data_IF_633152866757
#
_entry.id   IF_633152866757
#
_cell.length_a   1.000
_cell.length_b   1.000
_cell.length_c   1.000
_cell.angle_alpha   90.00
_cell.angle_beta   90.00
_cell.angle_gamma   90.00
#
_symmetry.space_group_name_H-M   'P 1'
#
loop_
_entity.id
_entity.type
_entity.pdbx_description
1 polymer ?
#
# COMPACT_ATOMS: atom_id res chain seq x y z
N UNK A 1 -8.62 -21.23 -25.01
CA UNK A 1 -8.74 -19.87 -25.33
C UNK A 1 -9.22 -19.34 -23.75
N UNK A 2 -8.31 -18.45 -23.71
CA UNK A 2 -8.42 -17.40 -22.43
C UNK A 2 -9.84 -17.06 -22.62
N UNK A 3 -10.36 -17.13 -21.03
CA UNK A 3 -11.63 -16.46 -21.02
C UNK A 3 -11.64 -16.00 -19.68
N UNK A 4 -11.83 -14.52 -19.96
CA UNK A 4 -12.44 -13.53 -18.75
C UNK A 4 -13.53 -13.86 -18.06
N UNK A 5 -13.36 -13.90 -16.89
CA UNK A 5 -15.01 -13.89 -15.78
C UNK A 5 -15.01 -13.30 -14.79
N UNK A 6 -16.01 -12.89 -14.43
CA UNK A 6 -16.78 -11.95 -13.18
C UNK A 6 -17.37 -12.96 -12.40
N UNK A 7 -16.50 -13.09 -10.68
CA UNK A 7 -17.43 -14.11 -10.10
C UNK A 7 -18.12 -13.02 -8.87
N UNK A 8 -19.28 -12.97 -8.15
CA UNK A 8 -19.69 -12.49 -7.53
C UNK A 8 -19.90 -13.10 -6.12
N UNK A 9 -19.69 -12.85 -5.05
CA UNK A 9 -19.26 -13.63 -3.79
C UNK A 9 -20.40 -12.80 -2.91
N UNK A 10 -21.02 -13.43 -2.13
CA UNK A 10 -21.88 -13.03 -1.01
C UNK A 10 -21.24 -13.08 0.19
N UNK A 11 -20.76 -12.40 1.43
CA UNK A 11 -20.44 -12.20 2.31
C UNK A 11 -21.43 -11.35 3.43
N UNK A 12 -21.70 -12.31 4.67
CA UNK A 12 -22.42 -11.65 5.81
C UNK A 12 -22.34 -11.07 6.14
N UNK A 13 -23.12 -9.75 6.62
CA UNK A 13 -23.46 -8.13 7.18
C UNK A 13 -22.19 -8.63 8.31
N UNK A 14 -22.08 -9.23 8.72
CA UNK A 14 -21.41 -9.66 10.13
C UNK A 14 -19.63 -8.79 9.97
N UNK A 15 -19.10 -9.91 9.12
CA UNK A 15 -17.89 -9.60 8.17
C UNK A 15 -17.75 -8.49 7.84
N UNK A 16 -18.83 -7.45 7.52
CA UNK A 16 -18.49 -6.08 6.80
C UNK A 16 -18.10 -5.54 7.82
N UNK A 17 -18.68 -5.34 9.51
CA UNK A 17 -18.43 -4.67 10.56
C UNK A 17 -17.68 -5.23 11.63
N UNK A 18 -17.08 -6.21 11.70
CA UNK A 18 -16.18 -7.17 12.26
C UNK A 18 -15.25 -8.10 11.40
N UNK A 19 -13.96 -8.38 12.18
CA UNK A 19 -12.74 -9.82 11.96
C UNK A 19 -14.20 -10.39 12.06
N UNK A 20 -14.24 -11.45 11.18
CA UNK A 20 -14.83 -12.79 11.01
C UNK A 20 -14.31 -14.07 10.56
N UNK A 21 -14.08 -15.18 11.19
CA UNK A 21 -13.89 -16.26 10.57
C UNK A 21 -14.84 -17.34 9.57
N UNK A 22 -14.61 -17.27 8.39
CA UNK A 22 -15.52 -17.83 7.51
C UNK A 22 -14.20 -18.67 6.76
N UNK A 23 -14.78 -20.48 6.53
CA UNK A 23 -14.63 -21.56 5.82
C UNK A 23 -12.88 -21.26 5.99
N UNK A 24 -12.38 -21.29 7.36
CA UNK A 24 -10.88 -21.35 8.26
C UNK A 24 -9.94 -19.93 7.64
N UNK A 25 -10.83 -19.10 7.25
CA UNK A 25 -9.75 -17.44 7.35
C UNK A 25 -10.66 -16.76 7.90
N UNK A 26 -9.50 -15.50 8.34
CA UNK A 26 -10.48 -14.52 8.82
C UNK A 26 -10.05 -13.79 7.58
N UNK A 27 -11.37 -13.09 7.17
CA UNK A 27 -12.00 -11.99 6.41
C UNK A 27 -11.57 -10.63 7.56
N UNK A 28 -11.60 -9.52 6.75
CA UNK A 28 -11.07 -8.04 7.52
C UNK A 28 -11.22 -7.32 6.69
N UNK A 29 -12.55 -7.08 6.17
CA UNK A 29 -12.28 -5.48 5.07
C UNK A 29 -13.46 -4.20 6.16
N UNK A 30 -13.33 -4.13 7.14
CA UNK A 30 -14.62 -2.96 7.62
C UNK A 30 -13.97 -1.86 7.46
N UNK A 31 -12.71 -1.58 7.84
CA UNK A 31 -11.89 -0.15 7.38
C UNK A 31 -11.76 -0.16 5.99
N UNK A 32 -11.23 -1.08 5.15
CA UNK A 32 -11.48 -0.70 3.97
C UNK A 32 -12.48 -0.40 3.27
N UNK A 33 -13.63 -1.15 3.44
CA UNK A 33 -14.94 -1.39 3.02
C UNK A 33 -15.43 0.48 3.52
N UNK A 34 -15.09 0.84 4.62
CA UNK A 34 -15.20 2.01 5.03
C UNK A 34 -14.55 3.46 4.40
N UNK A 35 -13.51 3.01 4.07
CA UNK A 35 -12.54 4.44 3.61
C UNK A 35 -12.97 3.81 1.94
N UNK A 36 -13.27 3.07 1.08
CA UNK A 36 -13.75 3.25 0.08
C UNK A 36 -14.77 3.93 -0.27
N UNK A 37 -15.72 3.61 0.63
CA UNK A 37 -17.07 4.45 0.62
C UNK A 37 -16.81 6.32 0.76
N UNK A 38 -16.24 6.68 1.54
CA UNK A 38 -15.50 7.46 2.19
C UNK A 38 -14.93 8.44 1.09
N UNK A 39 -13.43 7.71 0.23
CA UNK A 39 -13.32 7.80 -1.39
C UNK A 39 -13.89 8.25 -2.03
N UNK A 40 -15.02 7.75 -2.47
CA UNK A 40 -16.18 7.50 -3.52
C UNK A 40 -16.49 9.12 -2.97
N UNK A 41 -17.43 9.46 -2.10
CA UNK A 41 -17.65 10.87 -1.62
C UNK A 41 -17.15 12.05 -2.00
N UNK A 42 -15.58 11.68 -1.89
CA UNK A 42 -14.54 12.59 -2.33
C UNK A 42 -13.94 12.46 -3.54
N UNK A 43 -14.02 11.38 -4.35
CA UNK A 43 -14.17 11.79 -5.85
C UNK A 43 -15.26 12.68 -6.36
N UNK A 44 -16.59 12.21 -6.06
CA UNK A 44 -17.52 12.87 -6.68
C UNK A 44 -17.61 14.34 -6.18
N UNK A 45 -17.01 14.65 -5.28
CA UNK A 45 -16.67 16.42 -5.11
C UNK A 45 -15.26 16.82 -5.81
N UNK A 46 -15.07 16.35 -6.34
CA UNK A 46 -13.49 16.74 -7.42
C UNK A 46 -12.58 16.79 -6.81
N UNK A 47 -12.21 16.27 -5.47
CA UNK A 47 -11.23 16.93 -4.44
C UNK A 47 -10.35 15.18 -5.22
N UNK A 48 -8.58 15.65 -5.64
CA UNK A 48 -7.78 15.27 -5.42
C UNK A 48 -7.63 13.83 -6.47
N UNK A 49 -8.67 13.70 -7.13
CA UNK A 49 -9.06 12.53 -8.47
C UNK A 49 -8.17 11.45 -8.16
N UNK A 50 -6.69 12.16 -8.98
CA UNK A 50 -5.39 11.00 -9.11
C UNK A 50 -5.62 9.82 -7.77
N UNK A 51 -5.17 10.65 -6.50
CA UNK A 51 -4.80 10.20 -5.87
C UNK A 51 -6.22 9.29 -4.98
N UNK A 52 -6.95 10.00 -5.04
CA UNK A 52 -8.39 9.30 -4.73
C UNK A 52 -8.40 7.78 -4.96
N UNK A 53 -8.75 8.21 -6.56
CA UNK A 53 -8.44 6.64 -7.25
C UNK A 53 -7.62 5.54 -7.34
N UNK A 54 -6.42 6.02 -6.96
CA UNK A 54 -4.89 5.45 -6.40
C UNK A 54 -5.44 4.48 -4.76
N UNK A 55 -5.97 5.19 -3.61
CA UNK A 55 -6.49 5.02 -2.49
C UNK A 55 -7.60 4.09 -2.74
N UNK A 56 -8.39 4.24 -3.56
CA UNK A 56 -9.71 3.45 -3.88
C UNK A 56 -9.70 2.57 -4.40
N UNK A 57 -8.80 2.00 -5.53
CA UNK A 57 -7.92 1.25 -6.33
C UNK A 57 -7.64 0.20 -5.08
N UNK A 58 -6.86 0.72 -4.25
CA UNK A 58 -5.65 -0.26 -2.98
C UNK A 58 -6.94 -0.76 -2.16
N UNK A 59 -7.73 -0.05 -1.63
CA UNK A 59 -9.02 -0.80 -0.92
C UNK A 59 -9.86 -1.57 -1.27
N UNK A 60 -10.88 -1.23 -2.41
CA UNK A 60 -10.69 -2.74 -3.55
C UNK A 60 -10.05 -4.08 -3.59
N UNK A 61 -8.84 -3.97 -4.11
CA UNK A 61 -7.54 -4.63 -3.71
C UNK A 61 -7.68 -5.74 -3.03
N UNK A 62 -7.87 -5.07 -1.55
CA UNK A 62 -7.81 -5.88 -0.31
C UNK A 62 -9.09 -5.82 0.13
N UNK A 63 -10.13 -5.60 -0.04
CA UNK A 63 -11.75 -6.31 -0.16
C UNK A 63 -11.81 -7.66 -0.91
N UNK A 64 -11.13 -7.69 -2.09
CA UNK A 64 -11.21 -8.94 -3.03
C UNK A 64 -10.52 -9.95 -2.61
N UNK A 65 -8.85 -9.52 -2.28
CA UNK A 65 -8.20 -10.69 -1.84
C UNK A 65 -8.66 -11.52 -0.17
N UNK A 66 -9.50 -10.27 0.44
CA UNK A 66 -9.92 -11.16 1.72
C UNK A 66 -10.69 -12.45 1.42
N UNK A 67 -11.83 -12.75 -0.16
CA UNK A 67 -12.32 -13.40 -0.61
C UNK A 67 -11.68 -14.80 -1.36
N UNK A 68 -10.90 -14.04 -1.87
CA UNK A 68 -9.76 -15.25 -3.02
C UNK A 68 -9.83 -16.50 -2.53
N UNK A 69 -9.98 -16.39 -1.16
CA UNK A 69 -9.45 -18.47 -0.05
C UNK A 69 -10.65 -19.74 -0.60
N UNK A 70 -10.39 -20.77 -0.28
CA UNK A 70 -11.16 -22.06 -0.91
C UNK A 70 -12.25 -22.37 -0.28
N UNK A 71 -12.62 -21.11 0.64
CA UNK A 71 -14.30 -21.34 1.13
C UNK A 71 -15.52 -21.08 0.09
N UNK A 72 -15.10 -20.42 -0.81
CA UNK A 72 -16.15 -20.09 -2.23
C UNK A 72 -16.46 -21.45 -2.79
N UNK A 73 -18.10 -21.19 -2.48
CA UNK A 73 -19.10 -22.25 -3.16
C UNK A 73 -19.57 -21.67 -4.01
N UNK A 74 -19.36 -21.84 -5.56
CA UNK A 74 -20.66 -22.17 -6.87
C UNK A 74 -21.98 -22.67 -6.44
N UNK A 75 -22.50 -21.36 -6.58
CA UNK A 75 -24.18 -21.95 -6.15
C UNK A 75 -25.05 -21.62 -7.92
N UNK A 76 -26.32 -22.32 -7.58
CA UNK A 76 -27.02 -22.14 -8.74
C UNK A 76 -28.31 -22.41 -8.55
N UNK A 77 -28.97 -22.16 -7.38
CA UNK A 77 -30.09 -21.40 -6.99
C UNK A 77 -30.05 -20.96 -5.28
N UNK A 78 -31.65 -20.33 -5.03
CA UNK A 78 -31.11 -19.74 -3.88
C UNK A 78 -31.11 -20.88 -2.63
N UNK A 79 -31.54 -22.32 -2.84
CA UNK A 79 -31.42 -23.17 -1.78
C UNK A 79 -29.81 -23.40 -1.50
N UNK A 80 -29.12 -23.28 -2.89
CA UNK A 80 -27.45 -23.68 -2.59
C UNK A 80 -27.08 -22.28 -2.07
N UNK A 81 -27.71 -21.45 -2.04
CA UNK A 81 -27.16 -19.87 -1.60
C UNK A 81 -27.28 -20.33 0.03
N UNK A 82 -28.32 -20.47 0.56
CA UNK A 82 -28.38 -21.03 1.85
C UNK A 82 -28.00 -21.51 2.28
N UNK A 83 -27.70 -22.73 1.61
CA UNK A 83 -27.30 -24.28 1.70
C UNK A 83 -25.21 -23.65 2.18
N UNK A 84 -24.84 -23.08 1.41
CA UNK A 84 -23.17 -22.97 1.45
C UNK A 84 -22.96 -21.46 2.98
N UNK A 85 -23.82 -20.61 2.92
CA UNK A 85 -23.93 -19.79 4.06
C UNK A 85 -24.30 -20.62 6.15
N UNK A 86 -25.43 -21.73 5.60
CA UNK A 86 -24.79 -22.48 6.73
C UNK A 86 -24.13 -23.69 7.27
N UNK A 87 -23.46 -23.85 5.88
CA UNK A 87 -21.86 -24.72 6.06
C UNK A 87 -20.98 -23.84 6.47
N UNK A 88 -21.11 -22.54 6.56
CA UNK A 88 -20.07 -21.54 6.75
C UNK A 88 -18.96 -21.30 5.64
N UNK A 89 -19.54 -21.20 4.06
CA UNK A 89 -18.61 -20.97 3.02
C UNK A 89 -20.00 -19.90 2.27
N UNK A 90 -18.58 -19.13 1.17
CA UNK A 90 -19.53 -18.09 0.77
C UNK A 90 -20.18 -18.57 -0.34
N UNK A 91 -21.31 -18.27 -0.80
CA UNK A 91 -22.03 -18.69 -2.14
C UNK A 91 -21.59 -17.72 -2.88
N UNK A 92 -21.21 -18.07 -3.69
CA UNK A 92 -20.91 -17.66 -5.72
C UNK A 92 -21.54 -18.08 -6.68
N UNK A 93 -21.66 -16.98 -7.55
CA UNK A 93 -21.76 -17.27 -8.86
C UNK A 93 -20.97 -16.99 -9.98
N UNK A 94 -20.63 -17.52 -10.89
CA UNK A 94 -19.59 -17.00 -12.10
C UNK A 94 -20.74 -16.58 -13.25
N UNK A 95 -20.12 -15.44 -13.93
CA UNK A 95 -20.51 -14.44 -15.10
C UNK A 95 -19.55 -14.61 -16.22
N UNK A 96 -19.93 -15.41 -17.04
CA UNK A 96 -19.04 -15.53 -18.11
C UNK A 96 -19.01 -14.59 -19.37
N UNK A 97 -18.81 -14.53 -20.66
CA UNK A 97 -18.39 -13.76 -21.80
C UNK A 97 -19.63 -13.34 -21.73
N UNK A 98 -20.77 -13.66 -22.02
CA UNK A 98 -22.48 -13.38 -22.00
C UNK A 98 -22.32 -11.87 -21.63
N UNK A 99 -22.24 -11.83 -20.17
CA UNK A 99 -22.35 -11.04 -18.98
C UNK A 99 -21.24 -9.83 -18.95
N UNK A 100 -19.83 -10.21 -19.94
CA UNK A 100 -19.04 -9.07 -19.89
C UNK A 100 -19.89 -8.57 -21.19
N UNK A 101 -20.27 -8.83 -22.17
CA UNK A 101 -20.93 -8.49 -23.52
C UNK A 101 -22.04 -7.30 -23.02
N UNK A 102 -22.97 -8.12 -22.17
CA UNK A 102 -24.20 -7.48 -21.77
C UNK A 102 -23.60 -5.90 -20.78
N UNK A 103 -22.62 -6.08 -20.33
CA UNK A 103 -21.82 -5.09 -19.41
C UNK A 103 -21.53 -4.13 -20.05
N UNK A 104 -21.12 -4.40 -21.52
CA UNK A 104 -20.45 -3.16 -22.88
C UNK A 104 -21.24 -2.59 -22.57
N UNK A 105 -22.92 -2.95 -23.34
CA UNK A 105 -23.53 -2.58 -23.55
C UNK A 105 -24.77 -1.26 -22.75
N UNK A 106 -24.77 -1.70 -21.41
CA UNK A 106 -24.70 -0.91 -20.23
C UNK A 106 -23.85 0.27 -19.80
N UNK A 107 -22.21 -0.01 -20.00
CA UNK A 107 -21.36 0.90 -20.01
C UNK A 107 -21.41 2.30 -21.19
N UNK A 108 -21.94 1.75 -22.41
CA UNK A 108 -22.20 2.73 -23.95
C UNK A 108 -23.52 3.18 -23.45
N UNK A 109 -24.56 2.88 -22.31
CA UNK A 109 -25.70 3.31 -22.64
C UNK A 109 -25.64 4.79 -21.67
N UNK A 110 -26.10 5.90 -22.09
CA UNK A 110 -26.09 7.38 -21.63
C UNK A 110 -27.15 7.68 -20.22
N UNK A 111 -27.49 6.31 -20.01
CA UNK A 111 -28.29 6.78 -18.71
C UNK A 111 -27.58 7.57 -17.25
N UNK A 112 -29.08 8.60 -17.39
CA UNK A 112 -28.47 9.36 -15.98
C UNK A 112 -28.21 8.50 -14.92
N UNK A 113 -28.71 7.30 -14.91
CA UNK A 113 -29.01 6.28 -13.46
C UNK A 113 -27.73 5.59 -12.99
N UNK A 114 -26.47 5.52 -14.25
CA UNK A 114 -25.47 4.84 -14.23
C UNK A 114 -24.81 5.59 -12.65
N UNK A 115 -24.78 6.55 -12.04
CA UNK A 115 -23.95 6.66 -10.68
C UNK A 115 -24.39 6.43 -9.84
N UNK A 116 -25.92 5.47 -9.44
CA UNK A 116 -26.41 4.49 -8.51
C UNK A 116 -26.52 3.50 -8.98
N UNK A 117 -26.14 2.97 -9.98
CA UNK A 117 -26.06 1.14 -10.28
C UNK A 117 -24.21 0.83 -9.63
N UNK A 118 -23.58 2.12 -9.61
CA UNK A 118 -22.11 1.89 -9.15
C UNK A 118 -21.46 0.77 -10.12
N UNK A 119 -21.48 0.58 -11.19
CA UNK A 119 -21.24 -0.54 -12.12
C UNK A 119 -20.00 -0.80 -12.22
N UNK A 120 -19.27 0.59 -12.04
CA UNK A 120 -17.86 -0.18 -11.89
C UNK A 120 -17.16 -0.39 -10.28
N UNK A 121 -18.03 -0.54 -9.29
CA UNK A 121 -17.30 -1.11 -8.14
C UNK A 121 -17.02 -2.13 -8.01
N UNK A 122 -16.45 -2.63 -7.33
CA UNK A 122 -15.87 -4.50 -7.38
C UNK A 122 -16.51 -4.47 -5.84
N UNK A 123 -17.47 -4.39 -5.25
CA UNK A 123 -18.28 -3.93 -3.61
C UNK A 123 -19.35 -3.79 -3.38
N UNK A 124 -20.40 -4.40 -2.84
CA UNK A 124 -21.19 -3.87 -2.26
C UNK A 124 -21.94 -4.21 -1.15
N UNK A 125 -22.12 -2.85 -0.32
CA UNK A 125 -22.40 -3.52 1.42
C UNK A 125 -23.55 -3.69 1.14
N UNK A 126 -24.16 -4.59 2.31
CA UNK A 126 -26.09 -5.13 2.52
C UNK A 126 -26.76 -3.78 2.26
N UNK A 127 -26.44 -2.59 3.20
CA UNK A 127 -27.37 -1.62 3.40
C UNK A 127 -27.35 -0.70 1.92
N UNK A 128 -26.45 -1.02 0.67
CA UNK A 128 -26.41 -0.41 -0.94
C UNK A 128 -27.04 -1.45 -1.80
N UNK A 129 -26.99 -2.37 -1.44
CA UNK A 129 -27.25 -3.65 -2.50
C UNK A 129 -28.24 -3.87 -3.10
N UNK A 130 -29.98 -3.06 -2.36
CA UNK A 130 -30.91 -3.16 -3.02
C UNK A 130 -31.06 -1.75 -3.64
N UNK A 131 -30.64 -0.47 -3.20
CA UNK A 131 -30.29 0.63 -4.14
C UNK A 131 -29.62 -0.08 -5.57
N UNK A 132 -28.89 -0.62 -5.48
CA UNK A 132 -27.33 -1.50 -6.59
C UNK A 132 -28.52 -2.47 -7.47
N UNK A 133 -28.93 -2.73 -6.78
CA UNK A 133 -30.21 -3.66 -7.49
C UNK A 133 -30.67 -3.22 -8.67
N UNK A 134 -32.05 -1.73 -7.96
CA UNK A 134 -32.87 -1.59 -8.63
C UNK A 134 -31.60 -0.71 -9.75
N UNK A 135 -31.19 0.26 -9.58
CA UNK A 135 -30.50 0.76 -10.61
C UNK A 135 -30.01 -0.23 -11.52
N UNK A 136 -29.49 -1.18 -11.54
CA UNK A 136 -28.84 -1.87 -12.45
C UNK A 136 -29.64 -2.33 -13.18
N UNK A 137 -30.96 -3.12 -12.91
CA UNK A 137 -32.17 -3.55 -13.36
C UNK A 137 -33.08 -2.76 -14.51
N UNK A 138 -33.16 -1.25 -13.54
CA UNK A 138 -33.65 -0.27 -14.60
C UNK A 138 -32.98 -0.05 -15.46
N UNK A 139 -31.41 -0.07 -15.75
CA UNK A 139 -30.40 0.33 -16.86
C UNK A 139 -30.63 -1.04 -17.64
N UNK A 140 -30.64 -2.32 -17.93
CA UNK A 140 -31.01 -3.39 -18.51
C UNK A 140 -32.02 -3.56 -18.94
N UNK A 141 -33.23 -2.86 -18.27
CA UNK A 141 -34.66 -2.62 -19.04
C UNK A 141 -34.53 -1.53 -20.01
N UNK A 142 -34.11 0.29 -19.78
CA UNK A 142 -33.74 0.75 -20.43
C UNK A 142 -32.54 0.51 -21.91
N UNK A 143 -31.80 -0.69 -21.81
CA UNK A 143 -30.95 -1.01 -23.06
C UNK A 143 -31.70 -2.35 -23.17
N UNK A 144 -32.72 -2.86 -22.88
CA UNK A 144 -33.33 -3.74 -23.69
C UNK A 144 -33.20 -5.00 -23.43
N UNK A 145 -32.08 -5.29 -22.44
CA UNK A 145 -31.59 -7.05 -22.42
C UNK A 145 -31.51 -7.44 -20.74
N UNK A 146 -33.02 -6.87 -20.14
CA UNK A 146 -32.97 -7.37 -19.06
C UNK A 146 -33.82 -8.73 -18.96
N UNK A 147 -34.08 -9.51 -20.42
CA UNK A 147 -34.26 -11.06 -20.03
C UNK A 147 -33.04 -11.33 -20.57
N UNK A 148 -31.80 -11.44 -20.78
CA UNK A 148 -30.25 -11.76 -20.86
C UNK A 148 -30.15 -12.39 -19.92
N UNK A 149 -29.26 -14.09 -19.60
CA UNK A 149 -29.75 -15.02 -18.44
C UNK A 149 -28.67 -14.37 -17.96
N UNK A 150 -27.59 -13.89 -18.34
CA UNK A 150 -26.48 -13.18 -17.48
C UNK A 150 -26.92 -12.51 -16.82
N UNK A 151 -28.07 -11.71 -17.02
CA UNK A 151 -28.45 -10.53 -16.46
C UNK A 151 -29.61 -10.63 -15.37
N UNK A 152 -30.21 -11.66 -15.68
CA UNK A 152 -31.12 -12.42 -14.60
C UNK A 152 -30.09 -12.57 -13.77
N UNK A 153 -29.30 -14.43 -13.68
CA UNK A 153 -28.54 -14.33 -13.18
C UNK A 153 -27.82 -13.49 -11.87
N UNK A 154 -26.99 -12.04 -12.38
CA UNK A 154 -26.66 -11.48 -11.46
C UNK A 154 -27.92 -10.55 -10.39
N UNK A 155 -29.18 -10.44 -11.36
CA UNK A 155 -30.23 -9.52 -10.03
C UNK A 155 -30.32 -10.80 -9.17
N UNK A 156 -30.69 -11.98 -9.51
CA UNK A 156 -31.33 -13.07 -8.30
C UNK A 156 -30.30 -13.54 -7.50
N UNK A 157 -28.94 -13.43 -7.89
CA UNK A 157 -28.07 -13.84 -6.70
C UNK A 157 -27.87 -12.30 -6.26
N UNK A 158 -27.96 -10.86 -6.50
CA UNK A 158 -28.11 -10.16 -5.78
C UNK A 158 -29.46 -10.03 -4.70
N UNK A 159 -30.55 -10.56 -5.22
CA UNK A 159 -31.45 -10.68 -4.40
C UNK A 159 -31.25 -11.88 -3.45
N UNK A 160 -30.74 -13.01 -3.50
CA UNK A 160 -30.84 -13.67 -2.56
C UNK A 160 -29.33 -13.22 -1.50
N UNK A 161 -28.27 -13.00 -2.06
CA UNK A 161 -27.83 -12.01 -0.82
C UNK A 161 -28.58 -10.86 0.34
N UNK A 162 -29.22 -9.94 -0.17
CA UNK A 162 -29.62 -8.77 0.11
C UNK A 162 -31.21 -9.75 1.15
N UNK A 163 -31.67 -10.69 0.91
CA UNK A 163 -32.64 -11.56 1.42
C UNK A 163 -32.36 -12.18 2.99
N UNK A 164 -30.74 -12.65 2.25
CA UNK A 164 -29.77 -13.28 3.63
C UNK A 164 -29.17 -12.61 4.41
N UNK A 165 -29.53 -11.03 4.56
CA UNK A 165 -28.30 -9.74 4.94
C UNK A 165 -27.04 -10.12 4.72
N UNK A 166 -26.37 -10.24 3.47
CA UNK A 166 -25.33 -10.06 2.52
C UNK A 166 -24.79 -8.96 1.82
N UNK A 167 -23.44 -8.77 1.82
CA UNK A 167 -23.42 -7.70 0.87
C UNK A 167 -22.88 -8.60 -0.50
N UNK A 168 -21.88 -7.68 -1.64
CA UNK A 168 -21.42 -8.64 -2.31
C UNK A 168 -20.43 -8.34 -2.51
N UNK A 169 -19.12 -8.96 -3.37
CA UNK A 169 -18.12 -8.67 -3.65
C UNK A 169 -17.80 -9.23 -5.28
N UNK A 170 -16.84 -8.47 -5.89
CA UNK A 170 -17.21 -8.76 -6.97
C UNK A 170 -15.77 -8.48 -7.94
N UNK A 171 -15.03 -10.57 -8.26
CA UNK A 171 -13.67 -10.51 -8.79
C UNK A 171 -13.75 -10.64 -9.90
N UNK A 172 -12.93 -10.12 -10.74
CA UNK A 172 -12.54 -10.42 -12.15
C UNK A 172 -10.99 -11.45 -12.01
N UNK A 173 -11.66 -12.35 -12.56
CA UNK A 173 -10.51 -13.32 -13.09
C UNK A 173 -10.14 -13.43 -14.46
N UNK A 174 -9.04 -12.24 -15.13
CA UNK A 174 -8.72 -12.05 -16.00
C UNK A 174 -8.15 -13.43 -16.87
N UNK A 175 -7.11 -14.44 -16.46
CA UNK A 175 -6.84 -15.64 -17.32
C UNK A 175 -7.76 -17.33 -16.92
N UNK A 176 -9.15 -17.02 -16.72
CA UNK A 176 -9.71 -18.52 -16.77
C UNK A 176 -9.12 -19.19 -18.34
N UNK A 177 -8.12 -19.92 -18.20
CA UNK A 177 -8.20 -21.44 -19.14
C UNK A 177 -9.20 -22.40 -19.58
N UNK A 178 -10.24 -21.72 -20.81
CA UNK A 178 -10.99 -22.85 -21.34
C UNK A 178 -10.28 -24.32 -21.33
N UNK A 179 -10.61 -25.15 -20.47
CA UNK A 179 -10.32 -26.35 -20.03
C UNK A 179 -10.96 -27.23 -21.31
N UNK A 180 -10.35 -27.14 -22.05
CA UNK A 180 -10.59 -28.68 -23.11
C UNK A 180 -10.82 -29.53 -22.58
N UNK A 181 -12.24 -30.31 -23.21
CA UNK A 181 -12.65 -31.29 -21.94
C UNK A 181 -11.87 -32.26 -22.67
N UNK A 182 -10.60 -32.60 -21.16
CA UNK A 182 -9.82 -33.76 -21.07
C UNK A 182 -10.55 -34.55 -20.17
N UNK A 183 -11.11 -35.49 -20.57
CA UNK A 183 -11.14 -37.15 -19.90
C UNK A 183 -10.61 -37.21 -18.53
N UNK A 184 -11.04 -37.18 -17.41
CA UNK A 184 -10.45 -37.60 -16.37
C UNK A 184 -9.40 -38.76 -16.62
N UNK A 185 -7.95 -38.55 -16.46
CA UNK A 185 -6.96 -39.75 -16.23
C UNK A 185 -6.81 -39.84 -15.07
N UNK A 186 -7.74 -40.94 -14.80
CA UNK A 186 -7.20 -41.43 -12.77
C UNK A 186 -5.28 -41.06 -13.31
N UNK A 187 -4.91 -40.39 -11.99
CA UNK A 187 -3.59 -40.44 -11.96
C UNK A 187 -3.78 -41.13 -10.59
N UNK A 188 -3.30 -42.13 -10.50
CA UNK A 188 -2.72 -43.06 -9.26
C UNK A 188 -1.77 -42.06 -8.59
N UNK A 189 -1.86 -41.76 -7.46
CA UNK A 189 -1.16 -40.58 -6.61
C UNK A 189 0.25 -41.76 -5.31
N UNK A 190 1.18 -41.84 -6.55
CA UNK A 190 2.41 -42.25 -5.35
C UNK A 190 3.04 -41.51 -4.39
N UNK A 191 2.31 -42.13 -3.23
CA UNK A 191 2.77 -41.12 -2.00
C UNK A 191 4.35 -41.35 -1.71
N UNK A 192 5.19 -40.13 -1.88
CA UNK A 192 6.33 -40.21 -1.63
C UNK A 192 6.27 -39.70 -0.17
N UNK A 193 7.47 -40.44 0.43
CA UNK A 193 7.87 -40.30 2.14
C UNK A 193 8.14 -38.74 2.56
N UNK A 194 7.79 -38.20 3.03
CA UNK A 194 7.96 -37.01 3.92
C UNK A 194 8.73 -37.11 5.25
N UNK A 195 10.38 -36.92 4.95
CA UNK A 195 11.27 -37.65 5.85
C UNK A 195 12.36 -36.67 5.73
N UNK A 196 12.65 -35.30 6.26
CA UNK A 196 13.59 -34.45 6.99
C UNK A 196 13.36 -32.90 6.31
N UNK A 197 13.23 -31.97 7.21
CA UNK A 197 13.51 -30.87 7.45
C UNK A 197 14.00 -30.35 8.37
N UNK A 198 15.42 -30.67 8.75
CA UNK A 198 16.10 -30.41 9.88
C UNK A 198 15.95 -29.03 10.55
N UNK A 199 15.58 -28.85 11.87
CA UNK A 199 15.20 -27.40 12.48
C UNK A 199 16.53 -26.54 12.19
N UNK A 200 16.19 -25.05 11.72
CA UNK A 200 17.28 -24.12 12.25
C UNK A 200 17.00 -23.35 13.22
N UNK A 201 17.93 -23.53 14.06
CA UNK A 201 18.20 -22.65 15.81
C UNK A 201 18.22 -21.03 15.26
N UNK A 202 16.84 -20.66 16.14
CA UNK A 202 17.40 -19.55 16.33
C UNK A 202 17.81 -18.69 17.16
N UNK A 203 18.51 -17.86 16.95
CA UNK A 203 19.58 -17.28 17.54
C UNK A 203 19.00 -16.31 18.71
N UNK A 204 19.29 -16.81 19.86
CA UNK A 204 18.44 -16.36 21.20
C UNK A 204 19.27 -14.85 21.29
N UNK A 205 18.61 -13.39 21.61
CA UNK A 205 19.02 -12.27 21.79
C UNK A 205 18.52 -11.62 23.40
N UNK A 206 19.27 -11.88 24.05
CA UNK A 206 19.22 -11.36 25.63
C UNK A 206 18.30 -10.44 26.25
N UNK A 207 17.08 -10.71 26.85
CA UNK A 207 16.15 -9.72 27.53
C UNK A 207 16.88 -8.51 28.00
N UNK A 208 16.37 -7.79 28.10
CA UNK A 208 16.21 -6.38 28.05
C UNK A 208 15.01 -6.16 29.08
N UNK A 209 15.02 -5.58 30.77
CA UNK A 209 14.02 -5.62 31.14
C UNK A 209 13.44 -4.01 31.28
N UNK A 210 12.44 -3.73 31.34
CA UNK A 210 11.72 -2.33 31.59
C UNK A 210 11.11 -1.50 30.36
N UNK A 211 10.07 -1.93 29.26
CA UNK A 211 9.37 -0.83 28.76
C UNK A 211 7.92 -1.16 29.20
N UNK A 212 7.12 -0.10 28.80
CA UNK A 212 5.84 -0.35 29.13
C UNK A 212 4.92 -0.96 28.55
N UNK A 213 3.69 -1.86 28.81
CA UNK A 213 3.04 -2.27 28.45
C UNK A 213 1.87 -1.73 27.36
N UNK A 214 2.25 -1.25 26.26
CA UNK A 214 1.30 -0.27 25.17
C UNK A 214 1.86 -0.44 23.69
N UNK A 215 2.85 -1.62 23.20
CA UNK A 215 2.74 -1.58 21.70
C UNK A 215 2.22 -2.74 21.58
N UNK A 216 0.92 -2.74 20.67
CA UNK A 216 0.51 -4.17 19.93
C UNK A 216 1.68 -4.01 19.10
N UNK A 217 2.48 -5.15 19.22
CA UNK A 217 3.43 -5.33 18.16
C UNK A 217 3.04 -5.05 16.35
N UNK A 218 2.88 -4.17 15.54
CA UNK A 218 2.29 -4.68 14.19
C UNK A 218 3.02 -5.21 13.40
N UNK A 219 2.91 -6.72 13.69
CA UNK A 219 3.72 -7.94 12.72
C UNK A 219 4.05 -7.62 11.73
N UNK A 220 3.13 -6.86 10.95
CA UNK A 220 2.72 -6.38 9.44
C UNK A 220 4.10 -5.29 8.86
N UNK A 221 4.16 -4.66 10.30
CA UNK A 221 5.63 -3.41 10.00
C UNK A 221 6.63 -3.98 10.09
N UNK A 222 6.53 -5.13 11.26
CA UNK A 222 7.80 -5.55 11.24
C UNK A 222 8.62 -6.49 10.07
N UNK A 223 7.34 -7.65 9.39
CA UNK A 223 7.71 -8.09 8.01
C UNK A 223 7.86 -7.03 6.85
N UNK A 224 7.40 -5.74 6.63
CA UNK A 224 7.76 -4.62 5.41
C UNK A 224 8.75 -4.33 5.63
N UNK A 225 9.42 -4.21 7.41
CA UNK A 225 11.00 -3.77 7.19
C UNK A 225 12.03 -4.81 6.91
N UNK A 226 11.74 -6.10 7.15
CA UNK A 226 12.53 -7.19 6.90
C UNK A 226 13.10 -7.58 5.64
N UNK A 227 11.50 -7.32 4.39
CA UNK A 227 11.71 -7.49 3.21
C UNK A 227 12.43 -6.42 2.35
N UNK A 228 12.01 -5.18 2.87
CA UNK A 228 12.73 -4.07 2.12
C UNK A 228 14.45 -4.04 2.73
N UNK A 229 14.45 -3.99 4.20
CA UNK A 229 16.01 -4.41 4.27
C UNK A 229 16.59 -5.27 3.57
N UNK A 230 15.92 -6.44 3.04
CA UNK A 230 16.86 -7.43 1.95
C UNK A 230 16.88 -6.96 1.02
N UNK A 231 15.99 -6.66 0.05
CA UNK A 231 16.00 -5.92 -0.82
C UNK A 231 17.15 -4.83 -0.90
N UNK A 232 17.01 -3.92 -0.15
CA UNK A 232 18.47 -2.93 -0.39
C UNK A 232 19.68 -3.38 -0.43
N UNK A 233 20.23 -4.75 0.59
CA UNK A 233 20.86 -5.69 0.76
C UNK A 233 21.15 -6.18 -0.46
N UNK A 234 20.13 -6.50 -1.26
CA UNK A 234 20.64 -7.72 -2.75
C UNK A 234 21.03 -6.09 -3.38
N UNK A 235 20.46 -5.39 -3.56
CA UNK A 235 21.04 -4.17 -4.33
C UNK A 235 22.49 -3.79 -3.93
N UNK A 236 22.89 -3.54 -3.03
CA UNK A 236 24.11 -3.03 -2.62
C UNK A 236 25.03 -4.03 -3.06
N UNK A 237 25.05 -5.28 -2.72
CA UNK A 237 25.54 -6.67 -3.63
C UNK A 237 25.73 -6.50 -4.75
N UNK A 238 24.78 -6.45 -5.08
CA UNK A 238 24.58 -6.24 -6.88
C UNK A 238 25.54 -4.80 -7.31
N UNK A 239 25.25 -3.80 -6.75
CA UNK A 239 25.63 -2.77 -7.48
C UNK A 239 27.63 -2.76 -7.37
N UNK A 240 28.25 -3.38 -6.26
CA UNK A 240 29.53 -3.95 -6.02
C UNK A 240 30.07 -4.93 -6.85
N UNK A 241 29.15 -5.99 -7.36
CA UNK A 241 29.40 -6.50 -8.37
C UNK A 241 29.44 -6.43 -9.99
N UNK A 242 28.70 -4.52 -9.66
CA UNK A 242 28.41 -4.00 -11.24
C UNK A 242 26.86 -4.79 -12.09
N UNK A 243 26.09 -5.30 -11.25
CA UNK A 243 24.95 -5.74 -11.70
C UNK A 243 23.97 -4.79 -11.75
N UNK A 244 22.98 -4.90 -12.02
CA UNK A 244 21.49 -3.86 -11.58
C UNK A 244 21.31 -4.16 -10.43
N UNK A 245 21.07 -2.79 -9.76
CA UNK A 245 21.07 -2.71 -8.36
C UNK A 245 19.75 -1.68 -8.19
N UNK A 246 18.73 -2.27 -8.93
CA UNK A 246 17.19 -1.30 -8.66
C UNK A 246 16.91 -1.77 -7.43
N UNK A 247 16.25 -0.65 -6.20
CA UNK A 247 15.24 -0.88 -5.53
C UNK A 247 13.74 -0.07 -5.80
N UNK A 248 12.76 -0.69 -5.43
CA UNK A 248 11.45 0.36 -5.66
C UNK A 248 10.89 0.21 -4.18
N UNK A 249 10.78 1.59 -3.38
CA UNK A 249 10.18 1.84 -2.47
C UNK A 249 8.35 1.91 -2.46
N UNK A 250 8.21 2.24 -3.85
CA UNK A 250 6.53 2.44 -3.26
C UNK A 250 5.42 2.35 -2.84
N UNK A 251 5.68 0.98 -2.47
CA UNK A 251 4.72 -0.28 -1.35
C UNK A 251 5.32 0.25 0.06
N UNK A 252 6.72 0.89 0.59
CA UNK A 252 6.42 1.13 1.65
C UNK A 252 6.07 1.96 2.33
N UNK A 253 5.80 2.06 3.43
CA UNK A 253 5.60 2.79 4.82
C UNK A 253 6.94 3.66 4.78
N UNK A 254 6.81 5.29 4.75
CA UNK A 254 7.73 6.20 4.64
C UNK A 254 8.90 6.35 5.89
N UNK A 255 8.37 6.19 7.01
CA UNK A 255 9.35 5.78 8.28
C UNK A 255 9.77 4.46 7.90
N UNK A 256 9.52 3.33 7.41
CA UNK A 256 10.02 1.64 7.09
C UNK A 256 11.33 2.48 5.92
N UNK A 257 10.78 3.16 5.15
CA UNK A 257 12.08 3.38 3.68
C UNK A 257 12.81 3.94 4.84
N UNK A 258 12.79 5.68 5.33
CA UNK A 258 13.90 5.78 6.25
C UNK A 258 14.55 5.32 7.27
N UNK A 259 13.94 4.44 7.77
CA UNK A 259 14.52 4.10 8.65
C UNK A 259 15.54 2.87 8.20
N UNK A 260 15.18 1.88 6.81
CA UNK A 260 15.94 1.02 6.67
C UNK A 260 17.07 1.61 5.89
N UNK A 261 17.02 2.53 5.22
CA UNK A 261 18.36 3.41 4.52
C UNK A 261 19.21 4.13 5.68
N UNK A 262 18.20 4.31 6.44
CA UNK A 262 19.80 4.67 7.50
C UNK A 262 20.37 3.85 8.12
N UNK A 263 20.38 2.29 8.54
CA UNK A 263 21.04 1.55 8.58
C UNK A 263 21.98 1.22 7.38
N UNK A 264 21.55 1.71 6.06
CA UNK A 264 22.74 1.65 4.99
C UNK A 264 23.61 2.71 5.06
N UNK A 265 23.09 4.02 5.21
CA UNK A 265 24.13 5.16 4.89
C UNK A 265 25.65 5.43 5.73
N UNK A 266 25.77 4.19 7.07
CA UNK A 266 26.94 4.65 7.48
C UNK A 266 28.23 3.39 6.85
N UNK A 267 29.79 3.82 6.50
CA UNK A 267 30.31 2.90 6.44
C UNK A 267 30.94 2.00 7.34
N UNK A 268 30.36 1.64 8.67
CA UNK A 268 30.98 1.24 9.68
C UNK A 268 32.26 1.64 10.12
N UNK A 269 33.37 0.68 10.61
CA UNK A 269 34.63 0.98 11.36
C UNK A 269 35.59 0.49 9.87
N UNK A 270 34.92 0.69 8.89
CA UNK A 270 36.24 0.42 7.34
C UNK A 270 36.17 2.26 7.26
N UNK A 271 37.79 2.36 7.00
CA UNK A 271 38.01 3.87 6.16
C UNK A 271 37.11 3.96 4.88
N UNK A 272 36.04 5.39 4.84
CA UNK A 272 36.01 5.84 3.88
C UNK A 272 35.80 4.86 2.57
N UNK A 273 35.04 3.77 2.46
CA UNK A 273 34.38 2.77 1.45
C UNK A 273 33.87 3.96 0.41
N UNK A 274 34.14 3.96 -1.31
CA UNK A 274 33.81 4.64 -2.20
C UNK A 274 32.08 4.62 -2.37
N UNK A 275 31.11 5.55 -1.88
CA UNK A 275 29.71 5.30 -2.18
C UNK A 275 28.93 4.24 -3.03
N UNK A 276 28.33 3.56 -2.57
CA UNK A 276 27.67 2.56 -3.13
C UNK A 276 26.01 2.79 -3.67
N UNK A 277 25.90 3.33 -4.92
CA UNK A 277 25.03 3.78 -5.52
C UNK A 277 23.91 2.70 -5.55
N UNK A 278 22.47 2.78 -5.13
CA UNK A 278 21.28 2.12 -5.66
C UNK A 278 19.94 2.89 -6.31
N UNK A 279 19.69 2.13 -7.92
CA UNK A 279 19.16 2.96 -8.71
C UNK A 279 17.61 3.01 -8.17
N UNK A 280 17.04 4.11 -7.47
CA UNK A 280 15.38 4.29 -7.57
C UNK A 280 14.58 4.35 -8.23
N UNK A 281 13.52 2.94 -8.08
CA UNK A 281 12.71 3.13 -9.46
C UNK A 281 11.17 3.39 -8.79
N UNK A 282 10.25 3.87 -9.28
CA UNK A 282 9.15 4.39 -9.23
C UNK A 282 7.81 3.14 -9.69
N UNK A 283 6.56 3.15 -8.57
CA UNK A 283 5.32 2.66 -9.40
C UNK A 283 5.07 2.92 -10.85
N UNK A 284 5.60 4.31 -11.07
CA UNK A 284 5.17 4.65 -12.71
C UNK A 284 6.30 4.37 -13.91
N UNK A 285 7.21 3.75 -13.06
CA UNK A 285 7.66 3.22 -13.61
C UNK A 285 9.11 4.06 -13.90
N UNK A 286 9.14 5.34 -13.66
CA UNK A 286 10.29 6.44 -13.54
C UNK A 286 11.07 6.13 -12.84
N UNK A 287 12.29 6.49 -12.83
CA UNK A 287 13.52 6.60 -12.43
C UNK A 287 14.42 7.84 -11.32
N UNK A 288 14.18 7.91 -10.20
CA UNK A 288 14.67 8.81 -9.33
C UNK A 288 16.50 8.80 -9.50
N UNK A 289 17.22 9.64 -8.95
CA UNK A 289 18.37 9.68 -8.88
C UNK A 289 18.99 8.86 -8.00
N UNK A 290 19.97 7.95 -8.03
CA UNK A 290 21.06 7.43 -7.42
C UNK A 290 21.02 7.52 -6.09
N UNK A 291 20.81 6.61 -5.60
CA UNK A 291 20.61 6.99 -3.70
C UNK A 291 21.72 6.20 -3.03
N UNK A 292 22.73 7.47 -2.47
CA UNK A 292 24.14 6.96 -2.02
C UNK A 292 23.93 6.26 -0.74
N UNK A 293 24.52 4.83 -0.80
CA UNK A 293 24.52 4.35 0.63
C UNK A 293 26.06 4.05 0.98
N UNK A 294 26.48 4.00 2.29
CA UNK A 294 27.48 3.44 2.69
C UNK A 294 28.93 4.19 2.56
N UNK A 295 28.71 5.00 2.94
CA UNK A 295 29.08 6.59 2.46
C UNK A 295 29.70 7.76 3.90
N UNK A 296 28.20 8.16 4.63
CA UNK A 296 29.12 8.51 5.86
C UNK A 296 29.92 7.62 6.92
N UNK A 297 31.03 8.19 7.56
CA UNK A 297 31.79 7.53 8.48
C UNK A 297 30.96 7.45 9.69
N UNK A 298 31.51 6.77 10.51
CA UNK A 298 30.43 6.02 11.69
C UNK A 298 31.24 7.03 12.74
N UNK A 299 30.76 7.55 13.55
CA UNK A 299 31.12 8.63 14.46
C UNK A 299 30.41 8.52 15.70
N UNK A 300 30.90 7.37 16.34
CA UNK A 300 29.87 7.06 17.75
C UNK A 300 30.48 7.91 18.61
N UNK A 301 29.34 8.78 19.33
CA UNK A 301 29.13 9.70 20.38
C UNK A 301 29.54 10.65 20.44
N UNK A 302 30.01 11.14 18.58
CA UNK A 302 30.89 12.34 18.12
C UNK A 302 29.83 13.45 18.23
N UNK A 303 28.86 12.76 17.33
CA UNK A 303 27.86 14.02 16.97
C UNK A 303 27.04 14.61 18.15
N UNK A 304 27.12 13.83 19.18
CA UNK A 304 25.79 14.46 19.72
C UNK A 304 26.55 15.58 20.64
N UNK A 305 27.85 15.92 21.04
CA UNK A 305 28.53 16.73 21.65
C UNK A 305 28.24 17.94 20.29
N UNK A 306 28.29 18.34 19.49
CA UNK A 306 28.25 19.45 18.44
C UNK A 306 26.50 19.55 18.52
N UNK A 307 25.59 19.04 19.10
CA UNK A 307 24.18 19.29 19.18
C UNK A 307 23.88 20.04 20.64
N UNK A 308 24.49 19.73 21.92
CA UNK A 308 24.30 20.27 22.96
C UNK A 308 24.09 21.49 23.50
N UNK A 309 22.73 21.68 23.70
CA UNK A 309 22.23 22.77 23.77
C UNK A 309 21.69 23.79 22.66
N UNK A 310 21.93 23.11 21.60
CA UNK A 310 21.39 23.71 19.95
C UNK A 310 19.36 23.74 20.00
N UNK A 311 19.70 24.38 19.26
CA UNK A 311 17.70 24.80 19.57
C UNK A 311 17.31 23.72 17.93
N UNK A 312 16.33 22.92 17.78
CA UNK A 312 16.94 22.00 16.60
C UNK A 312 15.73 22.99 15.87
N UNK A 313 15.99 23.32 14.50
CA UNK A 313 14.48 23.93 13.58
C UNK A 313 14.06 22.85 13.15
N UNK A 314 12.52 22.41 13.33
CA UNK A 314 11.48 21.86 13.61
C UNK A 314 10.78 22.40 12.12
N UNK A 315 10.60 21.18 10.94
CA UNK A 315 10.07 21.33 9.87
C UNK A 315 9.27 20.22 10.12
N UNK A 316 7.83 20.62 8.79
CA UNK A 316 7.21 19.53 8.43
C UNK A 316 8.00 18.96 6.99
N UNK A 317 7.57 18.30 6.86
CA UNK A 317 8.21 17.86 5.30
C UNK A 317 7.30 18.13 4.15
N UNK A 318 6.08 18.24 4.29
CA UNK A 318 4.93 18.73 3.73
C UNK A 318 3.85 19.76 4.00
N UNK A 319 4.19 21.09 3.16
CA UNK A 319 2.90 22.00 3.71
C UNK A 319 1.21 21.44 3.86
N UNK A 320 0.68 21.38 4.79
CA UNK A 320 -1.20 21.29 4.40
C UNK A 320 -1.07 19.51 4.77
N UNK A 321 -0.60 18.81 4.68
CA UNK A 321 -0.41 17.54 5.29
C UNK A 321 -0.91 17.01 6.54
N UNK A 322 -0.72 17.64 7.36
CA UNK A 322 -1.09 17.63 9.04
C UNK A 322 -1.41 18.84 9.63
N UNK A 323 -2.46 19.67 9.03
CA UNK A 323 -3.24 21.20 9.92
C UNK A 323 -2.65 21.12 10.89
N UNK A 324 -2.83 19.95 12.03
CA UNK A 324 -2.44 20.11 13.19
C UNK A 324 -0.65 20.29 13.79
N UNK A 325 0.17 19.65 12.57
CA UNK A 325 0.88 20.37 12.77
C UNK A 325 1.65 21.58 12.81
N UNK A 326 1.02 22.28 12.21
CA UNK A 326 1.48 23.20 11.62
C UNK A 326 1.97 24.52 12.47
N UNK A 327 1.42 23.81 13.99
CA UNK A 327 1.77 24.78 15.30
C UNK A 327 3.32 24.28 15.91
N UNK A 328 3.31 23.54 15.98
CA UNK A 328 4.43 22.41 15.88
C UNK A 328 5.96 22.55 15.49
N UNK A 329 5.59 22.96 14.08
CA UNK A 329 6.58 23.19 13.10
C UNK A 329 7.25 24.65 13.08
N UNK A 330 8.09 24.95 12.67
CA UNK A 330 8.92 26.18 12.37
C UNK A 330 8.63 26.69 10.41
N UNK A 331 8.49 25.57 9.73
CA UNK A 331 8.26 25.47 8.87
C UNK A 331 7.99 24.43 7.90
N UNK A 332 7.15 24.20 7.23
CA UNK A 332 7.13 23.24 5.95
C UNK A 332 8.39 23.50 5.09
N UNK A 333 9.13 22.24 4.96
CA UNK A 333 10.57 22.41 3.82
C UNK A 333 9.71 22.07 2.33
N UNK A 334 8.80 21.49 2.36
CA UNK A 334 8.05 21.40 0.83
C UNK A 334 6.77 22.09 0.91
N UNK A 335 6.39 22.71 -0.28
CA UNK A 335 5.16 23.45 -0.47
C UNK A 335 4.54 22.27 -0.95
N UNK A 336 2.98 21.75 -0.58
CA UNK A 336 2.14 20.73 -1.36
C UNK A 336 1.85 20.70 -2.62
N UNK A 337 1.70 22.03 -2.91
CA UNK A 337 1.08 22.39 -4.53
C UNK A 337 2.23 22.43 -5.19
N UNK A 338 3.65 22.52 -5.21
CA UNK A 338 5.02 22.55 -5.66
C UNK A 338 5.14 20.90 -5.56
N UNK A 339 4.88 20.46 -4.66
CA UNK A 339 5.41 18.68 -5.01
C UNK A 339 4.40 18.29 -5.58
N UNK A 340 2.91 18.06 -5.23
CA UNK A 340 1.69 18.00 -5.90
C UNK A 340 1.44 18.19 -7.14
N UNK A 341 2.30 18.46 -7.96
CA UNK A 341 2.35 18.73 -9.39
C UNK A 341 2.37 18.10 -10.64
N UNK A 342 1.17 17.32 -11.18
CA UNK A 342 1.20 15.79 -12.34
C UNK A 342 2.46 16.07 -13.09
N UNK A 343 3.34 15.18 -12.22
CA UNK A 343 4.92 14.95 -13.14
C UNK A 343 4.46 13.28 -12.36
N UNK A 344 6.03 12.91 -13.15
CA UNK A 344 6.34 11.31 -13.06
C UNK A 344 7.14 11.38 -11.89
N UNK A 345 7.13 10.72 -10.61
CA UNK A 345 7.75 10.49 -9.20
C UNK A 345 9.40 10.89 -8.87
N UNK A 346 9.50 10.17 -10.51
CA UNK A 346 11.34 10.54 -10.30
C UNK A 346 11.41 12.43 -10.75
N UNK A 347 10.73 12.69 -11.16
CA UNK A 347 10.26 14.40 -11.60
C UNK A 347 10.25 14.76 -10.03
N UNK A 348 9.56 14.71 -9.51
CA UNK A 348 9.14 15.20 -8.40
C UNK A 348 10.30 14.45 -7.08
N UNK A 349 10.79 13.63 -7.09
CA UNK A 349 11.91 13.01 -6.22
C UNK A 349 13.33 13.97 -6.58
N UNK A 350 13.73 14.57 -8.14
CA UNK A 350 14.55 15.37 -8.67
C UNK A 350 14.48 16.77 -8.08
N UNK A 351 12.83 16.86 -8.20
CA UNK A 351 12.63 18.41 -7.45
C UNK A 351 12.83 18.97 -6.15
N UNK A 352 12.76 17.46 -5.56
CA UNK A 352 12.62 17.61 -3.48
C UNK A 352 13.88 17.59 -3.53
N UNK A 353 14.95 17.09 -4.08
CA UNK A 353 16.56 17.00 -4.10
C UNK A 353 16.82 18.18 -4.28
N UNK A 354 16.68 18.67 -5.54
CA UNK A 354 17.32 20.08 -5.78
C UNK A 354 17.07 21.19 -4.87
N UNK A 355 15.68 21.31 -4.30
CA UNK A 355 15.06 22.21 -3.33
C UNK A 355 15.86 21.63 -1.95
N UNK A 356 15.96 20.71 -1.26
CA UNK A 356 16.86 20.10 -0.29
C UNK A 356 18.44 20.43 -0.35
N UNK A 357 19.06 20.40 -1.46
CA UNK A 357 20.64 21.07 -1.60
C UNK A 357 20.11 22.15 -1.02
N UNK A 358 19.28 23.57 -2.26
CA UNK A 358 19.42 24.38 -2.11
C UNK A 358 19.14 25.26 -0.34
N UNK A 359 18.25 24.78 -0.11
CA UNK A 359 17.72 25.27 1.41
C UNK A 359 18.56 24.54 2.61
N UNK A 360 19.21 23.50 2.10
CA UNK A 360 20.81 23.38 3.39
C UNK A 360 21.85 23.96 3.32
N UNK A 361 22.56 24.17 1.67
CA UNK A 361 23.36 25.07 1.24
C UNK A 361 22.93 26.80 2.08
N UNK A 362 21.83 27.14 1.69
CA UNK A 362 21.79 28.44 2.46
C UNK A 362 21.52 28.27 3.84
N UNK A 363 20.80 27.20 5.05
CA UNK A 363 20.86 27.32 6.43
C UNK A 363 22.26 26.85 6.79
N UNK A 364 22.98 26.07 6.18
CA UNK A 364 24.58 25.71 6.95
C UNK A 364 25.59 27.13 6.85
N UNK A 365 25.12 28.23 6.24
CA UNK A 365 25.90 29.47 6.46
C UNK A 365 26.22 29.88 7.89
N UNK A 366 25.59 29.26 8.66
CA UNK A 366 25.12 29.81 10.02
C UNK A 366 26.05 29.07 10.94
N UNK A 367 26.34 27.72 10.59
CA UNK A 367 27.16 26.77 11.51
C UNK A 367 26.11 25.63 11.36
N UNK A 368 26.46 24.56 12.22
CA UNK A 368 26.26 23.43 12.74
C UNK A 368 24.36 23.24 12.41
N UNK A 369 24.25 22.45 11.91
CA UNK A 369 22.58 22.71 11.65
C UNK A 369 21.89 21.46 12.46
N UNK A 370 20.95 21.33 13.17
CA UNK A 370 20.36 20.28 13.86
C UNK A 370 18.38 20.36 13.45
N UNK A 371 18.19 19.64 12.62
CA UNK A 371 16.90 19.76 12.34
C UNK A 371 16.11 18.12 12.58
N UNK A 372 14.47 19.03 13.18
CA UNK A 372 13.82 17.88 13.55
C UNK A 372 12.66 17.79 12.38
N UNK A 373 12.62 16.96 11.85
CA UNK A 373 11.90 16.48 10.12
C UNK A 373 10.32 15.76 10.81
N UNK A 374 9.06 16.57 10.94
CA UNK A 374 8.24 15.91 10.84
C UNK A 374 8.03 15.16 9.86
N UNK A 375 7.90 13.92 9.72
CA UNK A 375 7.81 13.20 7.96
C UNK A 375 6.33 13.20 7.69
N UNK A 376 6.03 13.04 6.76
CA UNK A 376 4.64 12.79 5.62
C UNK A 376 4.62 12.04 4.56
N UNK A 377 3.81 10.72 3.88
CA UNK A 377 3.68 10.13 3.33
C UNK A 377 3.55 10.13 2.03
N UNK A 378 4.53 11.36 1.22
CA UNK A 378 5.18 11.39 0.04
C UNK A 378 6.63 11.31 -0.24
N UNK A 379 6.88 9.26 -0.79
CA UNK A 379 7.99 8.52 -1.06
C UNK A 379 9.04 9.35 -1.84
N UNK A 380 8.71 10.23 -2.70
CA UNK A 380 9.70 10.70 -3.68
C UNK A 380 10.23 12.20 -3.12
N UNK A 381 9.06 12.72 -2.17
CA UNK A 381 9.84 13.96 -1.45
C UNK A 381 10.62 13.41 -0.07
N UNK A 382 10.17 12.39 0.39
CA UNK A 382 11.62 11.57 1.54
C UNK A 382 12.62 11.10 0.97
N UNK A 383 12.33 10.73 -0.41
CA UNK A 383 13.61 9.87 -1.00
C UNK A 383 14.93 10.83 -1.15
N UNK A 384 14.06 12.20 -2.26
CA UNK A 384 15.01 13.57 -2.44
C UNK A 384 15.04 14.24 -1.60
N UNK A 385 14.82 14.38 -0.41
CA UNK A 385 15.18 14.76 0.73
C UNK A 385 16.44 14.22 1.46
N UNK A 386 16.31 13.01 1.71
CA UNK A 386 17.08 12.19 2.30
C UNK A 386 18.51 12.05 1.61
N UNK A 387 18.38 12.19 0.09
CA UNK A 387 19.75 11.96 -0.85
C UNK A 387 20.36 13.20 -0.66
N UNK A 388 19.41 14.51 -0.71
CA UNK A 388 20.05 15.42 -0.65
C UNK A 388 20.99 15.74 0.69
N UNK A 389 20.08 15.62 2.01
CA UNK A 389 20.91 15.09 3.36
C UNK A 389 22.27 14.93 3.29
N UNK A 390 22.79 13.08 2.63
CA UNK A 390 23.51 12.36 2.71
C UNK A 390 24.67 13.43 1.20
N UNK A 391 23.97 13.69 1.01
CA UNK A 391 25.29 14.22 -0.43
C UNK A 391 25.88 15.49 0.19
N UNK A 392 24.77 16.71 0.81
CA UNK A 392 25.41 17.79 1.67
C UNK A 392 26.41 17.74 3.45
N UNK A 393 26.16 15.83 3.35
CA UNK A 393 26.91 15.74 4.63
C UNK A 393 28.27 15.45 4.51
N UNK A 394 28.73 14.92 2.60
CA UNK A 394 29.85 14.21 1.92
C UNK A 394 30.15 15.48 1.92
N UNK A 395 29.71 16.80 0.98
CA UNK A 395 30.19 17.48 0.17
C UNK A 395 31.05 18.28 1.81
N UNK A 396 30.32 18.75 2.81
CA UNK A 396 31.12 18.99 3.64
C UNK A 396 31.95 18.00 5.10
N UNK A 397 32.26 17.17 4.41
CA UNK A 397 32.70 16.21 5.45
C UNK A 397 34.74 17.07 5.38
N UNK A 398 34.66 17.28 7.17
CA UNK A 398 36.25 17.86 7.81
C UNK A 398 35.70 19.15 8.25
N UNK A 399 34.52 20.19 7.78
CA UNK A 399 33.98 21.34 8.50
C UNK A 399 33.59 21.01 9.38
N UNK A 400 33.77 22.03 10.24
CA UNK A 400 33.15 21.78 11.93
C UNK A 400 31.50 22.62 11.67
N UNK A 401 30.92 22.98 10.51
CA UNK A 401 29.64 22.75 10.69
C UNK A 401 29.21 21.34 10.32
N UNK A 402 28.14 21.01 11.36
CA UNK A 402 27.98 19.34 11.46
C UNK A 402 26.25 19.50 10.83
N UNK A 403 25.75 18.41 10.09
CA UNK A 403 24.40 18.73 9.96
C UNK A 403 23.83 17.24 10.56
N UNK A 404 22.75 17.44 11.62
CA UNK A 404 22.31 16.05 11.76
C UNK A 404 20.47 16.08 11.62
N UNK A 405 20.01 14.99 11.02
CA UNK A 405 18.36 15.31 11.03
C UNK A 405 17.89 13.90 11.62
N UNK A 406 16.36 14.36 12.87
CA UNK A 406 15.86 13.80 13.41
C UNK A 406 14.88 13.24 12.92
N UNK A 407 14.42 12.06 12.49
CA UNK A 407 12.98 12.02 11.75
C UNK A 407 11.70 11.82 13.05
N UNK A 408 10.34 12.40 12.88
CA UNK A 408 9.36 12.03 13.40
C UNK A 408 8.26 11.67 12.97
N UNK A 409 7.76 10.76 13.44
CA UNK A 409 6.97 9.57 12.54
C UNK A 409 5.78 9.82 13.02
N UNK A 410 4.30 10.38 12.51
CA UNK A 410 2.90 10.14 13.40
C UNK A 410 3.08 8.46 13.36
N UNK A 411 2.40 8.00 14.56
CA UNK A 411 1.55 7.16 15.20
C UNK A 411 0.47 6.87 15.34
N UNK A 412 -0.52 6.02 15.18
CA UNK A 412 -1.92 5.82 15.40
C UNK A 412 -2.05 6.14 16.58
N UNK A 413 -1.27 6.44 17.46
CA UNK A 413 -1.83 7.25 19.02
C UNK A 413 -2.13 8.63 19.28
N UNK A 414 -1.59 8.96 17.80
CA UNK A 414 -2.17 10.64 17.65
C UNK A 414 -0.61 11.45 18.13
N UNK A 415 0.59 10.76 18.41
CA UNK A 415 1.82 11.36 18.72
C UNK A 415 2.99 10.86 17.85
N UNK A 416 3.92 12.17 17.88
CA UNK A 416 4.91 11.94 16.29
C UNK A 416 5.79 11.07 17.62
N UNK A 417 6.87 10.28 17.03
CA UNK A 417 7.93 9.18 17.28
C UNK A 417 8.82 9.78 17.26
N UNK A 418 10.11 9.79 17.48
CA UNK A 418 11.58 10.49 17.41
C UNK A 418 11.85 8.41 16.48
N UNK A 419 12.59 9.24 15.13
CA UNK A 419 13.38 7.76 14.60
C UNK A 419 15.10 7.86 14.50
N UNK A 420 15.81 7.06 13.60
CA UNK A 420 16.91 7.06 13.88
C UNK A 420 17.70 8.42 13.37
N UNK A 421 18.24 9.14 13.86
CA UNK A 421 19.02 10.46 13.68
C UNK A 421 20.30 9.98 12.32
N UNK A 422 20.62 10.99 11.76
CA UNK A 422 21.04 10.93 10.39
C UNK A 422 22.11 11.84 10.34
N UNK A 423 23.42 11.47 10.46
CA UNK A 423 24.74 12.91 10.37
C UNK A 423 25.50 12.20 11.50
#
# INVERSE_FOLDING_TARGET
MITTQISLIALPEIAWKQKEQIGGSVIDIEEFSTDALAIERRIAKGVNLENERGRYNLCSSRIEDAVKNPAVTIVRDEIGFHQALAEGKLPAITLGQEYLNDLDVLLQSKSPDVEYARLEASFHPPELLLAHARGFFKMAKECQIQSHVSIQARVDFIHWASNAKCGVIETIDPYVWAESRLVPIEKEIVKVPSSKLESINVIDLGESEDLDEEDVVDNTGRSAYLILREQVMKAIDHARGGLSAEVNFSNQPHEIITEVLNEFITTGNSLASKPTYIQVVYTDGSRGRPFPLMCIPTREGEDAHYFQGATPFRIALLSMRHLALDHDVDMAWFRNREVSKARAFGETDEFCYKQTIQQLQESRQEGSLLIHMYQTGLQPAVLGFYRAVIEEMLEREGNNNHLMVVPFYFRRSGRYVEGKHWG
#
